data_IF_353038387976
#
_entry.id   IF_353038387976
#
_cell.length_a   1.000
_cell.length_b   1.000
_cell.length_c   1.000
_cell.angle_alpha   90.00
_cell.angle_beta   90.00
_cell.angle_gamma   90.00
#
_symmetry.space_group_name_H-M   'P 1'
#
loop_
_entity.id
_entity.type
_entity.pdbx_description
1 polymer ?
#
# COMPACT_ATOMS: atom_id res chain seq x y z
N UNK A 1 -29.92 2.20 22.59
CA UNK A 1 -28.68 3.38 21.92
C UNK A 1 -29.70 3.69 20.22
N UNK A 2 -29.20 4.86 19.85
CA UNK A 2 -30.03 6.11 18.65
C UNK A 2 -29.67 5.42 17.40
N UNK A 3 -30.34 4.70 16.70
CA UNK A 3 -29.98 4.47 15.47
C UNK A 3 -29.12 5.67 14.34
N UNK A 4 -27.91 4.71 13.94
CA UNK A 4 -26.98 5.48 13.21
C UNK A 4 -27.36 6.58 12.11
N UNK A 5 -28.54 6.37 11.61
CA UNK A 5 -29.10 7.72 10.14
C UNK A 5 -29.42 8.62 11.45
N UNK A 6 -30.71 8.57 12.87
CA UNK A 6 -30.64 9.41 13.51
C UNK A 6 -29.41 10.01 14.20
N UNK A 7 -28.40 9.45 14.19
CA UNK A 7 -27.04 10.45 14.92
C UNK A 7 -26.24 11.05 13.77
N UNK A 8 -26.41 10.52 12.85
CA UNK A 8 -25.82 11.48 11.40
C UNK A 8 -26.53 12.83 11.13
N UNK A 9 -27.85 12.42 11.36
CA UNK A 9 -28.78 13.56 11.24
C UNK A 9 -28.56 15.22 12.24
N UNK A 10 -28.65 14.20 13.50
CA UNK A 10 -28.31 15.01 14.52
C UNK A 10 -26.51 15.97 14.31
N UNK A 11 -26.01 15.19 13.92
CA UNK A 11 -24.60 15.95 13.56
C UNK A 11 -24.97 16.86 12.64
N UNK A 12 -25.68 16.70 11.30
CA UNK A 12 -25.61 17.04 10.35
C UNK A 12 -26.85 18.69 10.56
N UNK A 13 -27.60 18.22 11.25
CA UNK A 13 -28.02 19.72 11.68
C UNK A 13 -27.28 20.18 13.12
N UNK A 14 -27.07 20.01 13.95
CA UNK A 14 -25.73 20.88 14.95
C UNK A 14 -25.17 21.83 14.11
N UNK A 15 -24.38 21.57 12.87
CA UNK A 15 -23.66 22.33 12.08
C UNK A 15 -24.36 23.19 11.13
N UNK A 16 -23.88 24.44 12.12
CA UNK A 16 -24.68 26.00 11.55
C UNK A 16 -23.98 26.20 10.34
N UNK A 17 -23.18 25.54 9.46
CA UNK A 17 -22.53 26.02 8.66
C UNK A 17 -23.26 24.97 7.16
N UNK A 18 -23.78 23.74 7.02
CA UNK A 18 -24.33 22.62 6.63
C UNK A 18 -25.77 22.15 6.47
N UNK A 19 -26.06 22.41 5.32
CA UNK A 19 -27.93 22.08 5.11
C UNK A 19 -27.52 20.69 4.72
N UNK A 20 -28.98 19.97 4.32
CA UNK A 20 -29.10 18.34 3.58
C UNK A 20 -28.75 18.67 2.40
N UNK A 21 -29.05 19.42 1.93
CA UNK A 21 -28.91 20.01 0.50
C UNK A 21 -27.68 20.07 0.26
N UNK A 22 -26.63 20.74 1.20
CA UNK A 22 -25.26 20.61 0.92
C UNK A 22 -25.08 19.59 0.71
N UNK A 23 -24.92 18.59 1.81
CA UNK A 23 -24.84 17.54 1.97
C UNK A 23 -24.97 16.68 0.94
N UNK A 24 -26.46 16.38 0.21
CA UNK A 24 -26.42 15.80 -1.13
C UNK A 24 -25.56 16.31 -2.13
N UNK A 25 -25.81 17.71 -2.51
CA UNK A 25 -24.70 18.26 -3.56
C UNK A 25 -23.09 17.74 -2.99
N UNK A 26 -22.53 17.76 -2.23
CA UNK A 26 -20.93 17.32 -1.87
C UNK A 26 -21.12 15.62 -2.41
N UNK A 27 -22.04 15.01 -2.15
CA UNK A 27 -22.00 13.30 -2.04
C UNK A 27 -22.61 13.28 -3.39
N UNK A 28 -22.54 14.21 -4.46
CA UNK A 28 -23.33 13.75 -5.75
C UNK A 28 -24.84 13.20 -5.77
N UNK A 29 -25.91 13.34 -5.05
CA UNK A 29 -26.95 12.42 -4.79
C UNK A 29 -27.83 13.40 -4.83
N UNK A 30 -29.38 12.60 -5.43
CA UNK A 30 -29.99 13.77 -4.92
C UNK A 30 -30.95 13.87 -3.63
N UNK A 31 -31.28 15.33 -3.24
CA UNK A 31 -32.37 15.49 -2.27
C UNK A 31 -33.40 14.36 -1.14
N UNK A 32 -33.85 13.90 -2.24
CA UNK A 32 -34.60 12.42 -1.73
C UNK A 32 -34.03 11.02 -1.51
N UNK A 33 -32.61 10.88 -1.87
CA UNK A 33 -31.61 10.01 -1.52
C UNK A 33 -31.07 10.28 0.06
N UNK A 34 -31.04 11.21 -0.04
CA UNK A 34 -31.00 12.03 1.69
C UNK A 34 -32.58 12.16 2.38
N UNK A 35 -33.11 12.21 1.65
CA UNK A 35 -34.63 12.34 2.84
C UNK A 35 -34.85 10.03 3.18
N UNK A 36 -34.68 9.75 2.03
CA UNK A 36 -34.69 8.67 2.21
C UNK A 36 -33.85 7.76 3.32
N UNK A 37 -32.24 8.46 3.29
CA UNK A 37 -31.53 7.79 4.32
C UNK A 37 -32.23 7.95 5.91
N UNK A 38 -32.79 9.87 6.08
CA UNK A 38 -33.16 10.65 7.24
C UNK A 38 -34.26 9.82 7.77
N UNK A 39 -35.42 9.20 7.07
CA UNK A 39 -36.23 8.03 7.10
C UNK A 39 -36.45 6.75 7.41
N UNK A 40 -35.40 6.18 6.80
CA UNK A 40 -35.35 4.67 6.84
C UNK A 40 -33.61 3.84 6.93
N UNK A 41 -32.87 5.00 7.38
CA UNK A 41 -31.39 4.72 7.36
C UNK A 41 -30.61 3.91 6.53
N UNK A 42 -31.25 4.26 4.90
CA UNK A 42 -30.87 3.50 3.84
C UNK A 42 -29.33 4.32 2.99
N UNK A 43 -28.26 3.92 3.27
CA UNK A 43 -27.31 4.64 2.96
C UNK A 43 -26.25 3.82 2.44
N UNK A 44 -25.63 3.73 1.51
CA UNK A 44 -24.16 3.51 0.71
C UNK A 44 -23.21 3.42 1.57
N UNK A 45 -22.26 2.63 1.81
CA UNK A 45 -21.23 2.63 2.78
C UNK A 45 -20.29 3.96 2.34
N UNK A 46 -19.62 3.84 0.73
CA UNK A 46 -19.19 4.91 0.38
C UNK A 46 -19.49 6.02 0.71
N UNK A 47 -20.68 6.56 0.31
CA UNK A 47 -21.73 7.68 1.44
C UNK A 47 -21.46 7.95 2.32
N UNK A 48 -21.71 7.24 3.02
CA UNK A 48 -21.80 7.26 5.02
C UNK A 48 -20.11 7.29 5.43
N UNK A 49 -19.35 6.71 4.15
CA UNK A 49 -18.02 7.51 4.69
C UNK A 49 -17.05 8.63 4.20
N UNK A 50 -17.77 9.21 2.64
CA UNK A 50 -17.87 10.71 2.57
C UNK A 50 -18.66 11.81 3.48
N UNK A 51 -19.49 11.20 4.13
CA UNK A 51 -20.41 12.16 5.47
C UNK A 51 -19.26 12.44 6.60
N UNK A 52 -18.74 11.08 7.08
CA UNK A 52 -17.53 11.46 7.98
C UNK A 52 -17.05 12.18 7.69
N UNK A 53 -16.30 12.75 6.37
CA UNK A 53 -15.16 13.38 5.98
C UNK A 53 -16.03 15.21 5.69
N UNK A 54 -17.00 14.96 5.69
CA UNK A 54 -18.02 15.98 5.54
C UNK A 54 -17.96 17.12 6.62
N UNK A 55 -18.38 15.86 7.60
CA UNK A 55 -18.71 16.67 9.28
C UNK A 55 -17.72 16.71 10.63
N UNK A 56 -16.27 16.38 9.88
CA UNK A 56 -15.26 16.45 10.69
C UNK A 56 -14.11 17.02 10.26
N UNK A 57 -13.45 18.19 10.78
CA UNK A 57 -12.15 18.62 10.97
C UNK A 57 -11.12 18.16 10.95
N UNK A 58 -10.82 16.75 11.28
CA UNK A 58 -9.48 16.15 11.24
C UNK A 58 -9.55 14.82 11.22
N UNK A 59 -8.46 13.63 10.36
CA UNK A 59 -8.18 12.45 10.23
C UNK A 59 -8.27 11.45 11.44
N UNK A 60 -8.34 12.63 12.61
CA UNK A 60 -8.43 11.51 14.19
C UNK A 60 -9.85 11.26 14.37
N UNK A 61 -10.40 12.64 14.30
CA UNK A 61 -11.79 12.69 14.53
C UNK A 61 -12.71 12.08 13.87
N UNK A 62 -12.65 11.85 12.35
CA UNK A 62 -13.12 11.03 10.92
C UNK A 62 -13.02 9.96 11.10
N UNK A 63 -11.67 9.33 11.86
CA UNK A 63 -11.49 7.77 12.06
C UNK A 63 -12.19 7.59 13.01
N UNK A 64 -12.18 8.31 14.58
CA UNK A 64 -12.95 7.86 15.43
C UNK A 64 -14.69 7.23 14.86
N UNK A 65 -15.07 9.18 14.61
CA UNK A 65 -16.76 8.91 14.33
C UNK A 65 -17.28 7.67 13.30
N UNK A 66 -15.92 7.79 12.45
CA UNK A 66 -16.22 6.50 11.35
C UNK A 66 -16.44 4.77 11.84
N UNK A 67 -15.61 5.00 13.16
CA UNK A 67 -15.45 3.57 14.02
C UNK A 67 -16.53 3.15 14.52
N UNK A 68 -17.23 4.36 15.50
CA UNK A 68 -18.60 4.54 16.13
C UNK A 68 -19.74 4.07 15.58
N UNK A 69 -19.35 4.59 14.01
CA UNK A 69 -20.59 4.21 13.23
C UNK A 69 -20.50 2.60 12.41
N UNK A 70 -19.27 2.42 12.11
CA UNK A 70 -19.09 0.92 11.60
C UNK A 70 -19.56 -0.44 12.73
N UNK A 71 -19.28 -0.01 13.98
CA UNK A 71 -20.17 -0.71 15.26
C UNK A 71 -21.65 -0.67 15.19
N UNK A 72 -22.09 0.27 14.78
CA UNK A 72 -23.70 0.21 14.62
C UNK A 72 -24.35 0.30 13.43
N UNK A 73 -23.41 -0.38 12.33
CA UNK A 73 -23.49 -0.93 11.34
C UNK A 73 -24.91 -2.67 11.61
N UNK A 74 -26.12 -2.79 10.95
CA UNK A 74 -26.70 -4.16 10.69
C UNK A 74 -26.45 -5.27 9.93
N UNK A 75 -26.36 -3.80 8.59
CA UNK A 75 -26.85 -4.98 6.79
C UNK A 75 -25.57 -5.82 7.03
N UNK A 76 -25.57 -6.87 6.47
CA UNK A 76 -24.75 -7.96 6.17
C UNK A 76 -23.74 -7.20 5.33
N UNK A 77 -23.56 -6.56 4.33
CA UNK A 77 -22.94 -6.06 3.17
C UNK A 77 -22.19 -4.73 3.93
N UNK A 78 -22.88 -4.10 4.71
CA UNK A 78 -22.24 -2.72 5.16
C UNK A 78 -21.67 -3.38 6.48
N UNK A 79 -21.18 -4.33 7.40
CA UNK A 79 -20.60 -4.98 8.18
C UNK A 79 -19.55 -5.75 7.13
N UNK A 80 -19.40 -6.35 6.53
CA UNK A 80 -18.27 -6.42 5.61
C UNK A 80 -17.62 -5.37 5.19
N UNK A 81 -18.05 -4.78 4.45
CA UNK A 81 -17.39 -3.22 4.17
C UNK A 81 -16.69 -2.22 5.45
N UNK A 82 -16.84 -3.01 6.82
CA UNK A 82 -16.70 -2.53 7.88
C UNK A 82 -15.35 -3.31 8.67
N UNK A 83 -15.79 -4.31 8.06
CA UNK A 83 -14.06 -5.21 8.57
C UNK A 83 -13.07 -5.11 7.46
N UNK A 84 -13.31 -4.68 6.06
CA UNK A 84 -12.49 -4.01 4.72
C UNK A 84 -11.83 -2.60 5.55
N UNK A 85 -12.57 -2.09 5.91
CA UNK A 85 -12.65 -0.39 6.48
C UNK A 85 -10.99 -0.10 7.30
N UNK A 86 -11.94 -1.13 8.30
CA UNK A 86 -10.69 -1.86 9.57
C UNK A 86 -9.27 -1.98 9.11
N UNK A 87 -8.98 -2.75 8.34
CA UNK A 87 -7.90 -3.50 7.56
C UNK A 87 -7.44 -2.46 6.82
N UNK A 88 -8.18 -1.92 5.76
CA UNK A 88 -7.21 -0.91 5.06
C UNK A 88 -7.00 0.14 5.53
N UNK A 89 -7.25 0.92 6.39
CA UNK A 89 -6.80 2.10 7.54
C UNK A 89 -6.07 1.40 8.56
N UNK A 90 -5.61 0.38 8.70
CA UNK A 90 -4.99 -0.30 10.02
C UNK A 90 -5.50 -0.03 11.13
N UNK A 91 -6.90 0.20 10.99
CA UNK A 91 -7.41 0.91 12.63
C UNK A 91 -7.69 -0.77 13.15
N UNK A 92 -6.77 -1.03 14.13
CA UNK A 92 -6.57 -2.50 14.98
C UNK A 92 -7.76 -2.31 15.69
N UNK A 93 -7.96 -1.67 16.70
CA UNK A 93 -8.92 -1.51 17.54
C UNK A 93 -10.18 -1.84 17.20
N UNK A 94 -10.74 -1.08 16.04
CA UNK A 94 -11.89 -1.22 15.53
C UNK A 94 -11.87 -2.78 14.81
N UNK A 95 -11.05 -3.40 14.24
CA UNK A 95 -11.02 -4.54 13.85
C UNK A 95 -11.24 -5.55 14.92
N UNK A 96 -10.81 -5.45 15.37
CA UNK A 96 -10.67 -6.13 17.27
C UNK A 96 -12.18 -6.20 17.76
N UNK A 97 -13.04 -5.00 17.51
CA UNK A 97 -14.03 -4.71 17.75
C UNK A 97 -14.88 -5.15 17.60
N UNK A 98 -14.98 -5.11 16.06
CA UNK A 98 -15.60 -6.39 14.75
C UNK A 98 -15.72 -7.63 15.21
N UNK A 99 -14.62 -8.22 15.17
CA UNK A 99 -14.07 -9.56 15.69
C UNK A 99 -14.84 -10.14 16.85
N UNK A 100 -14.70 -9.20 17.58
CA UNK A 100 -15.07 -9.73 18.95
C UNK A 100 -17.01 -9.86 19.15
N UNK A 101 -17.40 -8.45 18.60
CA UNK A 101 -18.72 -8.44 18.29
C UNK A 101 -19.33 -9.63 17.47
N UNK A 102 -19.09 -10.19 16.67
CA UNK A 102 -19.45 -10.80 15.12
C UNK A 102 -18.90 -12.42 15.28
N UNK A 103 -18.01 -12.47 16.82
CA UNK A 103 -17.14 -13.97 16.89
C UNK A 103 -18.18 -15.36 16.92
N UNK A 104 -19.65 -14.82 17.05
CA UNK A 104 -20.65 -16.03 17.49
C UNK A 104 -21.49 -16.07 16.13
N UNK A 105 -21.19 -15.05 15.12
CA UNK A 105 -22.00 -15.22 13.87
C UNK A 105 -22.38 -16.21 12.91
N UNK A 106 -23.47 -16.87 12.14
CA UNK A 106 -23.01 -17.48 11.20
C UNK A 106 -23.29 -17.36 10.19
N UNK A 107 -23.05 -18.30 9.08
CA UNK A 107 -22.81 -18.15 7.35
C UNK A 107 -21.95 -16.90 7.12
N UNK A 108 -22.38 -16.26 6.33
CA UNK A 108 -21.48 -14.84 5.31
C UNK A 108 -20.41 -14.37 6.41
N UNK A 109 -20.92 -13.74 7.68
CA UNK A 109 -19.99 -13.00 8.40
C UNK A 109 -19.28 -13.95 9.58
N UNK A 110 -19.61 -15.48 9.39
CA UNK A 110 -18.36 -16.45 10.45
C UNK A 110 -16.86 -16.75 9.50
N UNK A 111 -17.45 -16.03 7.93
CA UNK A 111 -16.72 -16.59 6.65
C UNK A 111 -15.93 -15.33 6.96
N UNK A 112 -16.15 -13.54 7.13
CA UNK A 112 -15.62 -13.32 7.13
C UNK A 112 -14.76 -12.74 8.36
N UNK A 113 -15.41 -12.98 9.85
CA UNK A 113 -14.38 -12.85 11.12
C UNK A 113 -13.39 -14.10 11.26
N UNK A 114 -13.37 -15.05 10.27
CA UNK A 114 -12.84 -16.04 10.08
C UNK A 114 -11.32 -15.73 9.42
N UNK A 115 -11.23 -15.05 7.83
CA UNK A 115 -10.92 -14.27 7.16
C UNK A 115 -10.29 -13.10 7.96
N UNK A 116 -10.58 -12.24 8.29
CA UNK A 116 -10.34 -10.95 8.71
C UNK A 116 -9.58 -11.09 9.85
N UNK A 117 -9.65 -12.33 10.62
CA UNK A 117 -8.90 -12.75 11.98
C UNK A 117 -7.66 -13.40 11.52
N UNK A 118 -7.26 -13.63 10.67
CA UNK A 118 -5.87 -14.14 9.74
C UNK A 118 -5.56 -12.67 9.39
N UNK A 119 -6.27 -11.88 9.44
CA UNK A 119 -5.33 -10.22 8.46
C UNK A 119 -5.00 -9.70 9.74
N UNK A 120 -5.90 -9.77 10.93
CA UNK A 120 -5.57 -9.04 12.17
C UNK A 120 -3.99 -9.49 12.85
N UNK A 121 -4.17 -11.17 12.96
CA UNK A 121 -3.12 -11.56 13.37
C UNK A 121 -1.82 -11.06 12.44
N UNK A 122 -1.46 -11.29 11.12
CA UNK A 122 -0.88 -10.59 10.03
C UNK A 122 -0.02 -9.30 10.53
N UNK A 123 -1.47 -8.41 10.56
CA UNK A 123 -0.84 -6.92 11.14
C UNK A 123 -0.54 -6.52 12.40
N UNK A 124 -0.34 -7.27 13.11
CA UNK A 124 -0.57 -7.16 14.45
C UNK A 124 1.50 -7.78 14.87
N UNK A 125 1.74 -8.68 13.23
CA UNK A 125 2.75 -9.37 13.17
C UNK A 125 2.93 -10.79 14.55
N UNK A 126 1.17 -11.08 14.79
CA UNK A 126 1.27 -12.97 15.31
C UNK A 126 1.29 -13.63 14.44
N UNK A 127 1.42 -13.58 13.13
CA UNK A 127 2.04 -14.46 11.77
C UNK A 127 2.84 -13.46 11.07
N UNK A 128 3.53 -13.74 10.56
CA UNK A 128 4.68 -13.31 9.45
C UNK A 128 3.70 -13.40 8.03
N UNK A 129 4.07 -12.91 7.21
CA UNK A 129 3.49 -12.87 5.62
C UNK A 129 3.97 -14.28 4.98
N UNK A 130 5.02 -15.29 5.19
CA UNK A 130 5.36 -16.13 4.73
C UNK A 130 4.53 -17.51 4.75
N UNK A 131 3.65 -17.02 6.19
CA UNK A 131 2.77 -17.68 6.65
C UNK A 131 1.33 -17.63 6.31
N UNK A 132 1.05 -16.77 5.33
CA UNK A 132 -0.02 -16.37 4.93
C UNK A 132 -1.21 -17.60 4.54
N UNK A 133 -0.38 -18.51 3.62
CA UNK A 133 -1.61 -19.43 2.70
C UNK A 133 -1.45 -20.74 3.87
N UNK A 134 -0.51 -20.97 4.66
CA UNK A 134 -0.98 -22.24 5.99
C UNK A 134 -1.88 -21.62 6.61
N UNK A 135 -2.23 -20.45 6.88
CA UNK A 135 -3.46 -20.12 7.97
C UNK A 135 -4.72 -20.04 7.12
N UNK A 136 -4.37 -19.47 5.80
CA UNK A 136 -5.81 -19.86 4.60
C UNK A 136 -6.15 -21.03 4.48
N UNK A 137 -5.66 -21.76 4.31
CA UNK A 137 -5.71 -23.17 4.09
C UNK A 137 -6.42 -24.28 5.29
N UNK A 138 -6.31 -23.31 6.45
CA UNK A 138 -6.93 -23.85 8.13
C UNK A 138 -8.53 -23.47 7.61
N UNK A 139 -8.94 -22.53 7.21
CA UNK A 139 -10.63 -22.20 7.03
C UNK A 139 -11.20 -22.63 5.91
N UNK A 140 -10.00 -23.04 4.88
CA UNK A 140 -11.02 -23.72 3.55
C UNK A 140 -11.56 -22.81 2.65
N UNK A 141 -12.39 -22.98 1.68
CA UNK A 141 -12.79 -22.00 0.78
C UNK A 141 -14.08 -21.29 0.64
N UNK A 142 -14.05 -19.95 1.31
CA UNK A 142 -15.10 -19.40 1.15
C UNK A 142 -16.51 -19.13 0.41
N UNK A 143 -17.57 -18.86 0.64
CA UNK A 143 -18.71 -18.78 -0.56
C UNK A 143 -18.74 -18.02 -1.17
N UNK A 144 -18.44 -16.53 0.01
CA UNK A 144 -18.37 -15.34 -0.17
C UNK A 144 -17.08 -14.82 -1.75
N UNK A 145 -17.19 -14.52 -2.68
CA UNK A 145 -16.32 -14.17 -3.66
C UNK A 145 -15.29 -12.72 -3.56
N UNK A 146 -16.05 -12.02 -2.34
CA UNK A 146 -15.19 -11.15 -2.61
C UNK A 146 -14.02 -11.75 -1.20
N UNK A 147 -14.34 -12.35 -0.35
CA UNK A 147 -13.61 -13.41 0.57
C UNK A 147 -12.41 -14.07 -0.31
N UNK A 148 -12.88 -14.92 -1.39
CA UNK A 148 -12.17 -15.71 -2.19
C UNK A 148 -11.35 -14.97 -2.99
N UNK A 149 -11.51 -13.45 -3.51
CA UNK A 149 -10.64 -12.45 -4.06
C UNK A 149 -9.90 -12.21 -2.76
N UNK A 150 -9.97 -11.49 -1.81
CA UNK A 150 -9.01 -11.12 -0.23
C UNK A 150 -8.10 -12.61 -0.31
N UNK A 151 -8.37 -13.38 -0.28
CA UNK A 151 -7.52 -15.11 -0.24
C UNK A 151 -6.44 -14.50 -1.49
N UNK A 152 -6.82 -14.92 -2.61
CA UNK A 152 -5.74 -14.43 -3.29
C UNK A 152 -4.94 -13.56 -3.46
N UNK A 153 -5.46 -11.90 -2.78
CA UNK A 153 -4.11 -10.94 -2.58
C UNK A 153 -3.60 -11.47 -1.58
N UNK A 154 -4.11 -12.10 -0.39
CA UNK A 154 -2.86 -12.52 1.05
C UNK A 154 -2.20 -13.70 0.55
N UNK A 155 -2.53 -14.30 -1.23
CA UNK A 155 -1.57 -15.41 -1.38
C UNK A 155 -0.47 -14.38 -2.35
N UNK A 156 -0.46 -13.68 -2.70
CA UNK A 156 0.46 -12.62 -3.33
C UNK A 156 1.40 -11.57 -2.17
N UNK A 157 0.90 -11.57 -1.26
CA UNK A 157 1.29 -11.06 0.29
C UNK A 157 2.20 -12.37 0.43
N UNK A 158 2.03 -13.67 0.74
CA UNK A 158 2.78 -14.46 0.87
C UNK A 158 4.02 -14.83 0.20
N UNK A 159 3.49 -14.70 -1.35
CA UNK A 159 4.44 -15.19 -2.53
C UNK A 159 5.49 -13.87 -2.12
N UNK A 160 5.57 -12.66 -2.61
CA UNK A 160 6.00 -11.90 -1.93
C UNK A 160 7.10 -12.00 -1.04
N UNK A 161 6.55 -12.37 0.30
CA UNK A 161 7.53 -12.35 1.54
C UNK A 161 8.60 -13.84 0.95
N UNK A 162 8.25 -14.49 0.21
CA UNK A 162 9.22 -15.80 0.53
C UNK A 162 9.82 -15.66 -0.93
N UNK A 163 10.14 -14.33 -1.54
CA UNK A 163 10.64 -13.82 -2.72
C UNK A 163 9.66 -15.05 -4.00
N UNK A 164 9.03 -15.22 -4.20
CA UNK A 164 8.01 -16.29 -5.34
C UNK A 164 7.77 -15.37 -6.06
N UNK A 165 8.44 -14.63 -6.91
CA UNK A 165 7.63 -13.04 -7.55
C UNK A 165 6.98 -14.03 -8.95
N UNK A 166 7.67 -15.07 -9.47
CA UNK A 166 6.50 -15.16 -10.78
C UNK A 166 5.33 -16.23 -10.58
N UNK A 167 5.13 -16.85 -9.36
CA UNK A 167 3.92 -17.06 -8.64
C UNK A 167 3.05 -16.39 -8.28
N UNK A 168 3.66 -15.10 -7.92
CA UNK A 168 2.57 -14.12 -7.15
C UNK A 168 1.85 -13.24 -8.28
N UNK A 169 2.81 -13.29 -9.31
CA UNK A 169 2.56 -12.33 -10.91
C UNK A 169 1.68 -13.04 -11.35
N UNK A 170 1.66 -14.70 -11.63
CA UNK A 170 0.61 -15.15 -12.22
C UNK A 170 -0.60 -15.12 -11.34
N UNK A 171 -0.57 -14.88 -9.53
CA UNK A 171 -1.96 -15.14 -9.04
C UNK A 171 -2.55 -13.47 -9.23
N UNK A 172 -1.75 -12.80 -8.82
CA UNK A 172 -1.89 -11.18 -8.82
C UNK A 172 -2.91 -10.47 -10.57
N UNK A 173 -2.46 -10.81 -11.87
CA UNK A 173 -2.48 -10.95 -12.71
C UNK A 173 -4.44 -11.60 -13.09
N UNK A 174 -4.87 -13.15 -12.34
CA UNK A 174 -5.78 -14.00 -12.05
C UNK A 174 -6.56 -12.39 -11.26
N UNK A 175 -6.31 -12.35 -10.20
CA UNK A 175 -6.68 -11.19 -9.14
C UNK A 175 -7.17 -10.09 -9.54
N UNK A 176 -6.15 -9.36 -10.23
CA UNK A 176 -7.31 -7.81 -11.05
C UNK A 176 -8.53 -8.70 -11.94
N UNK A 177 -8.20 -9.46 -13.09
CA UNK A 177 -9.69 -9.55 -13.51
C UNK A 177 -10.60 -9.73 -13.07
N UNK A 178 -10.27 -10.44 -11.68
CA UNK A 178 -11.33 -10.78 -10.68
C UNK A 178 -12.22 -9.66 -10.04
N UNK A 179 -11.02 -8.69 -9.46
CA UNK A 179 -11.63 -6.97 -9.16
C UNK A 179 -12.00 -6.74 -9.98
N UNK A 180 -11.45 -6.63 -11.52
CA UNK A 180 -12.72 -5.84 -12.52
C UNK A 180 -13.58 -5.92 -13.01
N UNK A 181 -14.29 -7.54 -12.73
CA UNK A 181 -15.54 -8.11 -12.33
C UNK A 181 -16.64 -7.60 -11.27
N UNK A 182 -16.27 -6.78 -10.17
CA UNK A 182 -17.05 -6.52 -9.14
C UNK A 182 -17.25 -5.51 -9.99
N UNK A 183 -18.75 -5.26 -10.09
CA UNK A 183 -19.71 -3.83 -10.60
C UNK A 183 -20.94 -3.77 -9.81
N UNK A 184 -21.28 -2.59 -10.08
CA UNK A 184 -22.32 -1.52 -9.13
C UNK A 184 -21.91 -1.28 -7.67
N UNK A 185 -22.92 -0.19 -7.39
CA UNK A 185 -22.22 0.93 -6.05
C UNK A 185 -22.06 0.41 -4.59
N UNK A 186 -22.73 -0.60 -4.76
CA UNK A 186 -22.39 -2.14 -3.22
C UNK A 186 -21.39 -2.71 -3.43
N UNK A 187 -20.48 -2.37 -4.32
CA UNK A 187 -19.06 -3.23 -4.71
C UNK A 187 -17.92 -2.10 -4.81
N UNK A 188 -18.22 -0.68 -4.79
CA UNK A 188 -17.86 0.05 -5.50
C UNK A 188 -16.17 0.04 -4.22
N UNK A 189 -16.95 0.40 -3.22
CA UNK A 189 -15.86 0.52 -2.05
C UNK A 189 -14.64 -0.63 -1.65
N UNK A 190 -14.65 -2.02 -2.13
CA UNK A 190 -14.56 -3.57 -1.74
C UNK A 190 -13.90 -3.54 -2.91
N UNK A 191 -13.61 -3.12 -3.96
CA UNK A 191 -13.47 -3.31 -5.18
C UNK A 191 -12.30 -1.98 -5.23
N UNK A 192 -12.63 -0.96 -4.55
CA UNK A 192 -11.22 -0.11 -4.80
C UNK A 192 -10.27 -0.11 -3.89
N UNK A 193 -10.96 -1.00 -2.61
CA UNK A 193 -9.82 -1.25 -1.48
C UNK A 193 -8.82 -2.59 -2.20
N UNK A 194 -9.52 -3.00 -2.68
CA UNK A 194 -8.72 -4.48 -3.54
C UNK A 194 -7.71 -4.09 -4.30
N UNK A 195 -8.11 -3.23 -5.23
CA UNK A 195 -7.50 -2.61 -6.30
C UNK A 195 -6.45 -1.71 -5.41
N UNK A 196 -5.82 -1.02 -4.28
CA UNK A 196 -5.05 -0.63 -3.56
C UNK A 196 -4.34 -1.82 -2.66
N UNK A 197 -5.08 -2.61 -1.99
CA UNK A 197 -4.44 -3.86 -1.70
C UNK A 197 -3.23 -4.74 -2.73
N UNK A 198 -3.97 -4.79 -3.88
CA UNK A 198 -3.06 -5.78 -4.97
C UNK A 198 -1.99 -4.69 -5.26
N UNK A 199 -1.94 -3.25 -5.09
CA UNK A 199 -0.72 -2.27 -5.70
C UNK A 199 -0.10 -2.45 -5.01
N UNK A 200 -0.12 -2.62 -3.64
CA UNK A 200 0.76 -2.83 -2.35
C UNK A 200 1.68 -3.34 -2.49
N UNK A 201 1.60 -4.43 -3.10
CA UNK A 201 2.91 -5.62 -3.42
C UNK A 201 3.30 -5.74 -4.84
N UNK A 202 2.39 -5.73 -5.62
CA UNK A 202 2.71 -5.73 -7.30
C UNK A 202 3.76 -4.03 -7.49
N UNK A 203 4.01 -2.58 -6.72
CA UNK A 203 4.67 -1.95 -6.78
C UNK A 203 6.35 -2.25 -6.32
N UNK A 204 6.18 -2.27 -4.82
CA UNK A 204 7.51 -3.07 -4.42
C UNK A 204 8.13 -4.66 -5.38
N UNK A 205 7.22 -5.05 -5.94
CA UNK A 205 7.78 -6.38 -6.73
C UNK A 205 8.39 -5.92 -8.13
N UNK A 206 7.34 -5.31 -8.77
CA UNK A 206 8.03 -4.96 -9.94
C UNK A 206 9.60 -3.82 -10.14
N UNK A 207 9.35 -2.99 -8.67
CA UNK A 207 10.56 -2.51 -8.58
C UNK A 207 11.77 -3.03 -8.71
N UNK A 208 11.64 -4.46 -7.33
CA UNK A 208 12.91 -5.42 -7.08
C UNK A 208 13.29 -6.26 -8.83
N UNK A 209 11.97 -6.04 -9.77
CA UNK A 209 12.27 -7.16 -10.73
C UNK A 209 12.58 -5.78 -12.22
N UNK A 210 12.70 -5.13 -11.29
CA UNK A 210 13.61 -3.67 -12.42
C UNK A 210 12.57 -3.30 -13.64
N UNK A 211 11.35 -3.46 -13.40
CA UNK A 211 10.09 -2.91 -14.31
C UNK A 211 9.58 -1.78 -13.14
N UNK A 212 10.40 -0.74 -13.79
CA UNK A 212 10.21 1.09 -12.92
C UNK A 212 8.92 1.18 -13.19
N UNK A 213 8.63 1.31 -14.83
CA UNK A 213 7.12 1.71 -15.11
C UNK A 213 6.09 1.06 -14.30
N UNK A 214 5.59 -0.40 -14.66
CA UNK A 214 4.93 -1.01 -13.82
C UNK A 214 5.25 -0.55 -12.09
N UNK A 215 6.11 -0.41 -11.60
CA UNK A 215 6.25 -0.15 -10.39
C UNK A 215 6.02 1.40 -10.31
N UNK A 216 5.99 2.19 -11.09
CA UNK A 216 5.72 3.76 -10.97
C UNK A 216 3.91 3.47 -10.50
N UNK A 217 3.37 2.94 -12.05
CA UNK A 217 1.96 3.11 -12.38
C UNK A 217 1.29 2.20 -11.06
N UNK A 218 1.84 1.36 -10.05
CA UNK A 218 0.89 1.00 -9.01
C UNK A 218 1.46 1.71 -7.64
N UNK A 219 2.67 2.33 -7.79
CA UNK A 219 2.76 3.22 -6.43
C UNK A 219 1.73 4.64 -6.72
N UNK A 220 1.58 5.14 -7.93
CA UNK A 220 0.58 5.95 -8.08
C UNK A 220 -0.51 6.04 -7.73
N UNK A 221 -1.03 4.58 -7.73
CA UNK A 221 -2.53 4.31 -7.70
C UNK A 221 -2.29 4.16 -5.98
N UNK A 222 -1.75 3.67 -5.09
CA UNK A 222 -1.53 3.76 -3.72
C UNK A 222 -1.56 5.45 -2.87
N UNK A 223 -0.50 6.33 -3.61
CA UNK A 223 -0.23 8.00 -3.82
C UNK A 223 -1.70 8.43 -3.89
N UNK A 224 -2.12 8.37 -4.74
CA UNK A 224 -3.78 8.59 -5.25
C UNK A 224 -4.54 8.48 -3.94
N UNK A 225 -4.77 7.27 -3.87
CA UNK A 225 -5.44 7.10 -2.83
C UNK A 225 -5.25 7.80 -1.43
N UNK A 226 -3.99 7.71 -1.06
CA UNK A 226 -4.07 8.30 0.05
C UNK A 226 -4.61 7.67 1.62
N UNK A 227 -5.06 6.78 1.35
CA UNK A 227 -5.36 5.94 2.71
C UNK A 227 -5.17 6.28 4.13
N UNK A 228 -3.49 5.89 3.93
CA UNK A 228 -2.59 6.02 5.42
C UNK A 228 -1.38 6.94 5.52
N UNK A 229 -0.88 7.26 5.95
CA UNK A 229 0.77 7.93 5.63
C UNK A 229 1.51 7.14 5.24
N UNK A 230 1.51 6.16 6.41
CA UNK A 230 2.28 4.63 6.14
C UNK A 230 2.38 4.15 4.66
N UNK A 231 1.47 3.75 3.93
CA UNK A 231 1.34 3.48 2.68
C UNK A 231 1.65 4.45 1.43
N UNK A 232 0.75 5.91 2.03
CA UNK A 232 1.42 7.01 1.05
C UNK A 232 3.35 7.05 1.09
N UNK A 233 3.90 6.99 2.16
CA UNK A 233 5.26 7.22 2.49
C UNK A 233 6.10 5.44 1.68
N UNK A 234 4.85 4.91 1.55
CA UNK A 234 5.83 3.28 0.95
C UNK A 234 5.23 3.72 -0.52
N UNK A 235 4.39 4.10 -1.31
CA UNK A 235 5.01 4.73 -2.58
C UNK A 235 5.75 5.44 -2.70
N UNK A 236 5.56 6.74 -1.87
CA UNK A 236 6.51 7.69 -2.50
C UNK A 236 8.20 6.95 -2.47
N UNK A 237 8.19 6.76 -1.28
CA UNK A 237 9.76 5.42 -1.74
C UNK A 237 9.64 4.52 -3.37
N UNK A 238 8.49 4.25 -3.40
CA UNK A 238 8.97 3.07 -4.58
C UNK A 238 8.80 3.94 -5.65
N UNK A 239 8.49 5.29 -5.88
CA UNK A 239 8.64 6.61 -7.24
C UNK A 239 9.82 6.77 -6.96
N UNK A 240 10.44 7.18 -6.01
CA UNK A 240 11.91 7.74 -5.40
C UNK A 240 12.73 6.51 -6.63
N UNK A 241 12.78 5.15 -5.74
CA UNK A 241 13.61 4.31 -6.48
C UNK A 241 13.62 4.04 -7.76
N UNK A 242 12.51 4.15 -8.01
CA UNK A 242 12.23 4.16 -9.25
C UNK A 242 12.79 4.95 -10.97
N UNK A 243 13.20 5.79 -10.20
CA UNK A 243 13.94 7.12 -10.73
C UNK A 243 15.54 7.13 -10.31
N UNK A 244 15.70 5.80 -9.58
CA UNK A 244 17.64 6.36 -9.00
C UNK A 244 18.76 6.23 -10.34
N UNK A 245 18.30 5.37 -11.48
CA UNK A 245 19.28 5.09 -12.58
C UNK A 245 18.85 6.33 -13.62
N UNK A 246 17.29 6.89 -13.30
CA UNK A 246 17.31 7.61 -14.69
C UNK A 246 16.96 9.30 -13.98
N UNK A 247 16.72 9.36 -13.17
CA UNK A 247 16.47 11.06 -12.67
C UNK A 247 16.90 11.03 -10.75
N UNK A 248 18.12 11.71 -10.75
CA UNK A 248 18.66 11.64 -9.28
C UNK A 248 17.54 12.76 -8.82
N UNK A 249 17.41 13.95 -8.89
CA UNK A 249 16.57 14.99 -9.18
C UNK A 249 15.47 14.41 -8.20
N UNK A 250 14.84 13.84 -8.90
CA UNK A 250 13.28 13.10 -8.65
C UNK A 250 13.61 11.96 -7.61
N UNK A 251 14.34 11.01 -7.54
CA UNK A 251 15.12 9.99 -6.91
C UNK A 251 14.76 10.64 -5.18
N UNK A 252 15.35 11.95 -5.16
CA UNK A 252 15.58 12.51 -3.94
C UNK A 252 15.01 12.95 -3.06
N UNK A 253 13.87 13.92 -4.51
CA UNK A 253 12.71 14.36 -3.83
C UNK A 253 11.99 13.64 -3.37
N UNK A 254 11.55 12.43 -3.84
CA UNK A 254 10.55 11.89 -3.76
C UNK A 254 10.72 10.71 -2.44
N UNK A 255 11.98 10.60 -2.00
CA UNK A 255 12.35 9.99 -0.63
C UNK A 255 12.36 11.19 0.26
N UNK A 256 12.54 11.97 0.14
CA UNK A 256 12.49 13.25 1.31
C UNK A 256 11.28 13.11 1.24
N UNK A 257 10.28 13.49 0.30
CA UNK A 257 8.82 13.77 0.99
C UNK A 257 8.59 12.20 1.15
N UNK A 258 8.70 10.62 1.44
CA UNK A 258 8.37 9.31 1.73
C UNK A 258 8.61 9.83 3.40
N UNK A 259 10.33 10.34 3.55
CA UNK A 259 10.82 10.58 5.32
C UNK A 259 9.84 11.28 5.55
N UNK A 260 9.22 12.51 4.85
CA UNK A 260 8.11 13.83 5.42
C UNK A 260 7.09 12.57 6.03
N UNK A 261 6.75 12.35 5.30
CA UNK A 261 5.00 11.37 5.93
C UNK A 261 5.46 10.24 6.57
N UNK A 262 6.48 9.73 6.43
CA UNK A 262 6.95 8.50 7.62
C UNK A 262 7.14 9.35 8.73
N UNK A 263 7.93 10.52 9.02
CA UNK A 263 7.88 10.76 10.49
C UNK A 263 6.50 11.72 11.21
N UNK A 264 5.45 11.57 10.24
CA UNK A 264 4.07 11.93 10.94
C UNK A 264 3.43 10.18 11.81
N UNK A 265 3.65 10.06 11.16
CA UNK A 265 3.13 8.32 12.08
C UNK A 265 3.99 8.46 13.05
N UNK A 266 3.25 7.41 14.43
CA UNK A 266 3.67 7.19 15.93
C UNK A 266 4.44 6.22 15.88
N UNK A 267 4.68 5.52 15.00
CA UNK A 267 5.88 4.15 15.17
C UNK A 267 7.16 4.48 14.36
N UNK A 268 8.09 5.14 15.42
CA UNK A 268 9.27 6.06 14.98
C UNK A 268 10.27 4.71 14.33
N UNK A 269 9.88 3.43 14.26
CA UNK A 269 10.61 2.61 13.32
C UNK A 269 10.27 3.38 11.53
N UNK A 270 9.46 3.35 11.57
CA UNK A 270 8.96 3.69 9.93
C UNK A 270 9.23 4.94 9.86
N UNK A 271 9.60 5.89 10.71
CA UNK A 271 10.43 7.22 10.25
C UNK A 271 12.32 6.85 10.40
N UNK A 272 12.69 5.53 11.03
CA UNK A 272 13.88 5.72 11.01
C UNK A 272 14.24 4.96 9.48
N UNK A 273 13.25 3.77 9.38
CA UNK A 273 13.58 3.46 7.83
C UNK A 273 13.64 4.15 6.64
N UNK A 274 12.93 5.02 6.51
CA UNK A 274 12.66 6.04 5.54
C UNK A 274 13.84 6.91 5.34
N UNK A 275 14.35 7.34 6.57
CA UNK A 275 15.84 8.36 7.07
C UNK A 275 16.86 7.25 6.27
N UNK A 276 17.08 6.15 6.64
CA UNK A 276 17.65 5.26 6.00
C UNK A 276 18.01 4.81 4.32
N UNK A 277 16.77 5.09 4.20
CA UNK A 277 16.48 4.52 2.84
C UNK A 277 16.94 6.39 1.88
N UNK A 278 17.01 7.45 2.48
CA UNK A 278 17.33 8.77 1.74
C UNK A 278 18.51 8.82 2.30
N UNK A 279 19.27 8.40 2.76
CA UNK A 279 20.97 8.13 2.96
C UNK A 279 21.38 7.37 2.29
N UNK A 280 21.14 6.17 2.21
CA UNK A 280 21.49 5.11 1.53
C UNK A 280 21.46 5.45 -0.16
N UNK A 281 20.67 5.93 -0.69
CA UNK A 281 20.39 6.50 -2.03
C UNK A 281 21.07 8.18 -2.23
N UNK A 282 21.13 8.98 -1.04
CA UNK A 282 22.17 9.87 -1.22
C UNK A 282 23.97 9.38 -1.34
N UNK A 283 24.35 8.34 -0.69
CA UNK A 283 25.47 7.99 -0.71
C UNK A 283 25.71 6.80 -1.60
N UNK A 284 24.61 6.27 -2.64
CA UNK A 284 24.92 5.91 -3.95
C UNK A 284 24.93 7.16 -4.90
N UNK A 285 24.89 7.89 -5.24
CA UNK A 285 24.94 9.25 -5.69
C UNK A 285 26.45 9.74 -5.35
N UNK A 286 27.04 9.81 -3.94
CA UNK A 286 28.16 9.85 -3.42
C UNK A 286 29.48 9.17 -4.58
N UNK A 287 28.66 7.68 -4.68
CA UNK A 287 29.49 6.42 -4.96
C UNK A 287 29.71 7.04 -6.95
N UNK A 288 28.62 7.28 -7.38
CA UNK A 288 28.24 7.28 -8.63
C UNK A 288 29.11 8.45 -8.83
N UNK A 289 29.05 9.72 -8.51
CA UNK A 289 29.61 11.49 -8.82
C UNK A 289 31.10 11.15 -8.25
N UNK A 290 31.83 9.98 -7.76
CA UNK A 290 33.24 10.84 -7.22
C UNK A 290 33.92 9.36 -7.18
N UNK A 291 35.25 9.36 -7.59
CA UNK A 291 36.27 8.43 -7.87
C UNK A 291 36.52 8.24 -6.13
N UNK A 292 36.18 8.70 -5.25
CA UNK A 292 36.94 9.15 -3.85
C UNK A 292 36.10 7.87 -3.18
N UNK A 293 35.14 6.70 -3.82
CA UNK A 293 34.99 5.92 -2.86
C UNK A 293 35.90 4.97 -2.17
N UNK A 294 37.04 4.65 -2.70
CA UNK A 294 37.99 4.34 -2.09
C UNK A 294 38.29 3.88 -0.79
N UNK A 295 37.68 5.22 0.08
CA UNK A 295 38.27 5.57 1.66
C UNK A 295 37.36 4.55 2.59
N UNK A 296 38.16 3.90 3.44
CA UNK A 296 38.15 3.21 4.64
C UNK A 296 36.50 3.82 5.09
N UNK A 297 36.40 5.30 5.25
CA UNK A 297 36.03 6.19 6.39
C UNK A 297 34.33 6.30 5.35
N UNK A 298 34.18 5.59 3.96
CA UNK A 298 32.61 5.40 3.74
C UNK A 298 32.27 4.00 4.30
N UNK A 299 32.68 2.96 4.16
CA UNK A 299 32.63 1.67 5.08
C UNK A 299 32.09 2.07 5.80
N UNK A 300 33.20 2.72 6.82
CA UNK A 300 32.84 2.50 8.39
C UNK A 300 31.30 3.53 8.89
N UNK A 301 31.34 4.88 8.03
CA UNK A 301 30.08 5.35 7.98
C UNK A 301 28.94 4.03 7.48
N UNK A 302 29.19 2.92 6.45
CA UNK A 302 28.01 2.62 6.64
C UNK A 302 27.97 1.45 7.49
N UNK A 303 28.92 1.09 7.91
CA UNK A 303 28.77 0.02 8.94
C UNK A 303 28.18 0.54 10.62
N UNK A 304 28.30 1.80 10.70
CA UNK A 304 27.91 2.72 12.18
C UNK A 304 26.66 3.21 11.54
N UNK A 305 26.06 3.14 10.38
CA UNK A 305 24.44 3.69 9.74
C UNK A 305 23.69 2.42 9.93
N UNK A 306 23.97 1.42 9.48
CA UNK A 306 23.31 0.04 9.63
C UNK A 306 23.56 -1.09 10.24
N UNK A 307 23.76 -1.20 11.70
CA UNK A 307 23.34 -1.83 12.50
C UNK A 307 22.25 -2.61 12.26
N UNK A 308 21.16 -2.26 11.53
CA UNK A 308 19.66 -2.19 11.80
C UNK A 308 19.55 -3.13 9.74
N UNK A 309 19.14 -4.12 9.58
CA UNK A 309 19.37 -4.98 8.67
C UNK A 309 18.59 -4.53 7.48
N UNK A 310 18.07 -3.42 7.23
CA UNK A 310 16.80 -3.21 6.71
C UNK A 310 17.07 -2.67 4.91
N UNK A 311 18.30 -2.72 5.13
CA UNK A 311 18.51 -2.22 3.26
C UNK A 311 19.90 -3.14 3.19
N UNK A 312 19.78 -4.63 3.31
CA UNK A 312 21.06 -5.04 3.04
C UNK A 312 21.41 -5.43 1.15
N UNK A 313 20.34 -5.20 0.97
CA UNK A 313 21.45 -4.99 -1.00
C UNK A 313 21.58 -3.67 -0.95
N UNK A 314 21.61 -3.11 -1.03
CA UNK A 314 22.45 -1.37 -0.94
C UNK A 314 23.68 -2.10 -0.21
N UNK A 315 24.13 -2.49 1.45
CA UNK A 315 25.35 -2.37 1.95
C UNK A 315 25.86 -3.97 0.93
N UNK A 316 25.04 -4.81 0.21
CA UNK A 316 25.98 -5.62 -0.38
C UNK A 316 26.53 -4.77 -1.70
N UNK A 317 25.81 -4.20 -2.62
CA UNK A 317 26.11 -3.67 -3.84
C UNK A 317 27.59 -2.25 -3.31
N UNK A 318 27.66 -2.09 -1.97
CA UNK A 318 28.39 -1.08 -1.75
C UNK A 318 29.97 -1.68 -1.41
N UNK A 319 29.36 -2.96 -0.37
CA UNK A 319 30.88 -3.74 -0.02
C UNK A 319 31.63 -4.23 -1.36
N UNK A 320 30.95 -4.52 -2.23
CA UNK A 320 31.27 -4.97 -3.94
C UNK A 320 32.29 -3.90 -4.58
N UNK A 321 30.95 -2.70 -4.72
CA UNK A 321 31.90 -1.90 -5.58
C UNK A 321 32.79 -0.98 -4.93
N UNK A 322 33.03 -1.14 -3.34
CA UNK A 322 34.58 -0.45 -3.15
C UNK A 322 35.69 -1.55 -3.27
N UNK A 323 35.68 -2.86 -3.53
CA UNK A 323 36.80 -4.18 -4.26
C UNK A 323 37.17 -3.55 -5.12
N UNK A 324 38.63 -3.45 -5.03
CA UNK A 324 39.14 -3.36 -6.34
C UNK A 324 38.97 -3.87 -7.02
N UNK A 325 38.80 -5.48 -7.22
CA UNK A 325 39.08 -6.55 -7.92
C UNK A 325 37.42 -6.65 -8.48
N UNK A 326 36.59 -6.88 -9.69
CA UNK A 326 35.40 -6.89 -9.84
C UNK A 326 35.12 -8.79 -9.56
N UNK A 327 35.93 -9.78 -8.49
CA UNK A 327 35.28 -10.89 -8.58
C UNK A 327 34.43 -10.87 -7.78
N UNK A 328 34.44 -9.91 -6.51
CA UNK A 328 33.20 -9.51 -5.31
C UNK A 328 31.78 -8.98 -6.13
N UNK A 329 32.28 -8.10 -7.37
CA UNK A 329 31.09 -7.74 -7.95
C UNK A 329 29.89 -8.68 -8.92
N UNK A 330 30.64 -10.03 -9.53
CA UNK A 330 30.21 -10.79 -10.30
C UNK A 330 29.79 -11.53 -9.40
N UNK A 331 30.04 -12.01 -8.50
CA UNK A 331 29.03 -12.55 -6.73
C UNK A 331 28.01 -12.07 -6.58
N UNK A 332 28.35 -10.89 -5.93
CA UNK A 332 27.02 -10.12 -5.86
C UNK A 332 25.85 -9.97 -6.90
N UNK A 333 26.45 -9.87 -8.33
CA UNK A 333 25.74 -9.42 -9.56
C UNK A 333 24.92 -11.42 -9.52
N UNK A 334 25.47 -12.08 -9.47
CA UNK A 334 25.06 -13.90 -9.40
C UNK A 334 23.93 -13.76 -8.17
N UNK A 335 24.58 -13.74 -7.06
CA UNK A 335 23.07 -13.76 -6.11
C UNK A 335 22.01 -12.79 -5.87
N UNK A 336 21.87 -11.81 -6.41
CA UNK A 336 21.25 -10.51 -6.71
C UNK A 336 20.07 -11.55 -7.72
N UNK A 337 20.64 -11.90 -9.19
CA UNK A 337 20.23 -12.17 -10.15
C UNK A 337 19.22 -13.59 -9.44
N UNK A 338 19.93 -14.73 -8.80
CA UNK A 338 19.04 -15.32 -8.62
C UNK A 338 18.12 -15.38 -7.55
N UNK A 339 18.19 -14.24 -6.93
CA UNK A 339 17.13 -13.37 -5.88
C UNK A 339 16.06 -13.23 -6.34
N UNK A 340 15.99 -13.20 -8.50
CA UNK A 340 15.01 -11.87 -9.26
C UNK A 340 15.21 -10.78 -8.00
N UNK A 341 16.71 -10.17 -7.69
CA UNK A 341 16.10 -8.74 -7.64
C UNK A 341 16.92 -8.08 -8.65
N UNK A 342 16.51 -8.02 -9.46
CA UNK A 342 17.11 -7.35 -11.60
C UNK A 342 17.23 -5.62 -10.98
N UNK A 343 16.44 -5.28 -10.00
CA UNK A 343 17.43 -3.71 -10.18
C UNK A 343 18.73 -3.51 -9.62
N UNK A 344 19.04 -4.53 -8.46
CA UNK A 344 20.39 -4.53 -7.60
C UNK A 344 21.76 -5.19 -8.93
N UNK A 345 20.65 -5.61 -9.21
CA UNK A 345 21.28 -6.84 -10.17
C UNK A 345 22.04 -5.81 -11.79
N UNK A 346 21.30 -4.89 -12.35
CA UNK A 346 21.21 -3.91 -13.49
C UNK A 346 22.36 -2.67 -12.45
N UNK A 347 21.97 -2.35 -11.29
CA UNK A 347 23.17 -1.56 -10.61
C UNK A 347 24.45 -1.97 -10.92
N UNK A 348 25.02 -3.16 -10.36
CA UNK A 348 26.25 -4.17 -10.08
C UNK A 348 26.35 -3.91 -11.82
N UNK A 349 25.63 -4.54 -12.92
CA UNK A 349 26.32 -4.78 -14.35
C UNK A 349 26.71 -3.20 -14.42
N UNK A 350 26.26 -2.36 -14.30
CA UNK A 350 26.57 -0.66 -14.38
C UNK A 350 27.71 -0.70 -14.11
N UNK A 351 27.98 -0.70 -12.97
CA UNK A 351 29.66 -1.26 -12.18
C UNK A 351 30.29 -1.46 -12.70
N UNK A 352 30.05 -2.91 -13.61
CA UNK A 352 31.11 -3.31 -14.19
C UNK A 352 31.23 -3.19 -15.51
N UNK A 353 29.99 -2.45 -15.95
CA UNK A 353 30.45 -1.80 -17.31
C UNK A 353 31.54 -0.19 -17.24
N UNK A 354 31.24 0.60 -16.07
CA UNK A 354 31.94 1.55 -16.04
C UNK A 354 33.04 1.22 -15.51
N UNK A 355 33.45 0.22 -15.14
CA UNK A 355 35.00 -0.67 -15.11
C UNK A 355 35.82 -1.24 -16.27
N UNK A 356 35.01 -0.94 -17.12
CA UNK A 356 35.48 -1.70 -18.52
C UNK A 356 35.41 -2.95 -18.99
N UNK A 357 34.17 -3.61 -18.01
CA UNK A 357 33.77 -4.80 -18.56
C UNK A 357 32.70 -4.60 -19.20
N UNK A 358 33.26 -4.07 -20.73
CA UNK A 358 32.01 -4.16 -21.53
C UNK A 358 31.97 -5.69 -22.47
N UNK A 359 30.82 -6.58 -22.20
CA UNK A 359 30.54 -7.76 -22.59
C UNK A 359 29.06 -7.78 -22.77
N UNK A 360 28.23 -8.38 -23.73
CA UNK A 360 27.05 -8.35 -24.55
C UNK A 360 26.62 -8.78 -23.09
N UNK A 361 26.79 -10.01 -22.36
CA UNK A 361 26.18 -9.98 -20.90
C UNK A 361 26.00 -9.30 -20.30
N UNK A 362 26.59 -8.19 -19.89
CA UNK A 362 26.70 -7.08 -18.93
C UNK A 362 25.75 -6.09 -19.42
N UNK A 363 26.02 -5.62 -20.62
CA UNK A 363 25.02 -4.73 -21.72
C UNK A 363 23.83 -5.26 -21.42
N UNK A 364 23.35 -6.80 -21.63
CA UNK A 364 22.22 -7.34 -21.26
C UNK A 364 21.51 -6.90 -19.91
N UNK A 365 22.25 -7.33 -18.65
CA UNK A 365 22.36 -7.40 -17.44
C UNK A 365 21.68 -5.82 -17.07
N UNK A 366 22.13 -4.76 -17.69
CA UNK A 366 22.00 -3.80 -17.29
C UNK A 366 20.37 -3.10 -17.65
N UNK A 367 19.95 -3.86 -18.94
CA UNK A 367 18.15 -3.20 -18.60
C UNK A 367 17.48 -4.32 -18.54
N UNK A 368 17.86 -5.35 -17.86
CA UNK A 368 17.00 -6.44 -18.19
C UNK A 368 16.42 -6.18 -16.48
N UNK A 369 14.98 -6.88 -17.09
CA UNK A 369 13.35 -6.48 -16.85
C UNK A 369 12.59 -7.66 -16.42
N UNK A 370 11.75 -7.82 -15.49
CA UNK A 370 10.42 -8.84 -15.90
C UNK A 370 9.30 -7.95 -16.84
N UNK A 371 8.49 -8.14 -18.03
CA UNK A 371 7.71 -7.45 -18.19
C UNK A 371 6.33 -7.64 -17.41
N UNK A 372 5.95 -6.78 -17.40
CA UNK A 372 4.46 -7.19 -17.36
C UNK A 372 3.55 -7.59 -18.17
N UNK A 373 2.70 -8.42 -17.43
CA UNK A 373 1.50 -8.77 -18.33
C UNK A 373 0.49 -7.20 -18.86
N UNK A 374 -0.48 -7.94 -19.26
CA UNK A 374 -1.51 -6.67 -19.65
C UNK A 374 -2.36 -6.17 -18.40
N UNK A 375 -1.65 -5.10 -18.07
CA UNK A 375 -2.24 -4.45 -17.19
C UNK A 375 -3.37 -4.14 -16.96
N UNK A 376 -4.45 -4.25 -16.01
CA UNK A 376 -5.61 -3.96 -16.20
C UNK A 376 -6.23 -2.73 -14.94
N UNK A 377 -5.61 -1.94 -14.58
CA UNK A 377 -5.84 -0.73 -13.69
C UNK A 377 -5.70 0.54 -14.79
N UNK A 378 -6.42 1.47 -15.47
CA UNK A 378 -6.65 2.57 -15.44
C UNK A 378 -6.70 3.63 -14.73
N UNK A 379 -6.14 4.99 -14.72
CA UNK A 379 -5.71 5.57 -13.65
C UNK A 379 -7.31 6.51 -13.10
N UNK A 380 -8.11 6.36 -13.86
CA UNK A 380 -9.56 7.06 -13.49
C UNK A 380 -10.30 6.55 -13.12
N UNK A 381 -10.07 5.51 -12.01
CA UNK A 381 -11.00 3.96 -11.58
C UNK A 381 -10.89 4.95 -9.96
N UNK A 382 -10.52 5.83 -9.56
CA UNK A 382 -9.84 5.86 -8.05
C UNK A 382 -10.80 6.93 -7.08
N UNK A 383 -12.32 7.32 -7.94
CA UNK A 383 -12.88 8.57 -7.68
C UNK A 383 -13.48 8.40 -6.36
N UNK A 384 -13.65 7.25 -5.36
CA UNK A 384 -14.21 6.87 -3.60
C UNK A 384 -13.43 7.79 -2.66
N UNK A 385 -12.11 7.57 -3.20
CA UNK A 385 -10.98 8.24 -2.13
C UNK A 385 -10.75 9.92 -2.60
N UNK A 386 -10.47 9.92 -4.09
CA UNK A 386 -10.44 11.50 -4.73
C UNK A 386 -11.24 12.65 -4.09
N UNK A 387 -12.52 12.59 -4.00
CA UNK A 387 -13.78 13.22 -3.38
C UNK A 387 -13.57 13.77 -2.21
N UNK A 388 -12.60 13.18 -1.28
CA UNK A 388 -12.10 13.64 0.50
C UNK A 388 -11.52 14.79 0.61
N UNK A 389 -10.35 14.77 -0.76
CA UNK A 389 -8.81 16.08 -0.52
C UNK A 389 -9.78 17.16 -1.12
N UNK A 390 -10.65 17.63 -1.50
CA UNK A 390 -11.26 18.67 -2.80
C UNK A 390 -12.03 19.52 -1.52
N UNK A 391 -12.93 18.76 -0.65
CA UNK A 391 -14.03 19.32 -0.11
C UNK A 391 -13.28 20.31 1.31
N UNK A 392 -12.02 20.27 1.61
CA UNK A 392 -11.20 20.61 3.03
C UNK A 392 -10.87 22.23 2.52
N UNK A 393 -10.66 22.21 1.34
CA UNK A 393 -10.25 23.37 0.66
C UNK A 393 -11.08 24.18 0.49
N UNK A 394 -12.35 24.28 0.40
CA UNK A 394 -13.23 25.07 0.04
C UNK A 394 -14.63 25.83 1.79
N UNK A 395 -13.83 25.32 3.02
CA UNK A 395 -14.57 25.92 3.91
C UNK A 395 -13.81 26.40 4.75
N UNK A 396 -12.25 26.60 4.73
CA UNK A 396 -11.13 27.72 5.10
C UNK A 396 -11.35 28.80 4.19
N UNK A 397 -12.01 29.61 4.70
CA UNK A 397 -12.08 31.01 4.33
C UNK A 397 -12.85 31.71 4.98
#
# INVERSE_FOLDING_TARGET
MKPLHIEVCNMIEDNENLTFTDVAELLGVSIQYISKFKNKGIIGFCKLLKISYILTTSAEEQRKVMSDWCLKLEKTEAIKQSFEYATITRNISLLEKLLGKYKHENGTIKEYVSVYKILYNYITNEISGDKLIDEIQTIGLPTDLDLRILMNIMKCYNYYFSKEFVLMLGVAQETEKQIMKLKGERKLFIKQCYIHRIAEVLGPAYLRLNNLEAARHYAYIIKHANISKKMLSDALYIIGMSHLTENKEQCINFLKKSYKEAKMISEKRLEVEAKCNLKMVEMYYELVDSDCVKSMNFIMKMEEMFYQRENEDFIKFFKAACQESNIELHKCLREFFTQSNYLFSSLIAKELYRRGEQSMVIEWMIDFKKEQGDGYFEEDSFDVFHGIITSNNRFSK
#
